data_IF_102397423253
#
_entry.id   IF_102397423253
#
_cell.length_a   1.000
_cell.length_b   1.000
_cell.length_c   1.000
_cell.angle_alpha   90.00
_cell.angle_beta   90.00
_cell.angle_gamma   90.00
#
_symmetry.space_group_name_H-M   'P 1'
#
loop_
_entity.id
_entity.type
_entity.pdbx_description
1 polymer ?
#
# COMPACT_ATOMS: atom_id res chain seq x y z
N UNK A 1 24.33 24.01 -4.71
CA UNK A 1 22.90 24.33 -5.78
C UNK A 1 22.70 24.14 -6.85
N UNK A 2 22.08 23.36 -7.03
CA UNK A 2 21.44 22.87 -8.43
C UNK A 2 20.29 21.80 -8.18
N UNK A 3 19.53 21.77 -7.96
CA UNK A 3 18.55 21.20 -7.50
C UNK A 3 17.83 20.33 -8.62
N UNK A 4 18.73 19.33 -9.58
CA UNK A 4 18.00 18.55 -10.71
C UNK A 4 16.62 18.27 -10.84
N UNK A 5 15.88 19.38 -11.61
CA UNK A 5 14.71 19.28 -11.69
C UNK A 5 14.05 18.21 -12.45
N UNK A 6 13.36 17.04 -12.10
CA UNK A 6 13.01 15.49 -12.82
C UNK A 6 11.30 16.33 -13.24
N UNK A 7 11.32 16.95 -14.51
CA UNK A 7 10.01 17.39 -15.15
C UNK A 7 9.95 16.05 -15.80
N UNK A 8 8.17 15.01 -15.21
CA UNK A 8 7.44 14.12 -15.73
C UNK A 8 6.75 14.72 -16.73
N UNK A 9 6.82 13.80 -17.87
CA UNK A 9 5.63 13.28 -18.29
C UNK A 9 5.97 12.40 -19.64
N UNK A 10 5.14 11.03 -19.51
CA UNK A 10 5.42 10.15 -20.35
C UNK A 10 6.69 9.11 -20.77
N UNK A 11 7.98 9.53 -20.65
CA UNK A 11 9.04 8.88 -21.26
C UNK A 11 10.34 9.10 -20.27
N UNK A 12 10.17 7.90 -19.48
CA UNK A 12 11.69 7.21 -19.39
C UNK A 12 12.35 7.50 -18.37
N UNK A 13 12.44 8.70 -17.16
CA UNK A 13 13.19 8.64 -16.20
C UNK A 13 12.77 8.47 -14.29
N UNK A 14 13.38 8.00 -14.26
CA UNK A 14 12.68 7.41 -12.79
C UNK A 14 12.90 8.17 -11.79
N UNK A 15 11.96 8.99 -11.48
CA UNK A 15 11.73 9.64 -10.83
C UNK A 15 11.81 9.05 -8.98
N UNK A 16 12.57 9.11 -8.36
CA UNK A 16 12.85 7.82 -7.18
C UNK A 16 12.05 8.21 -6.38
N UNK A 17 12.19 9.86 -5.97
CA UNK A 17 11.34 9.98 -4.63
C UNK A 17 9.61 10.45 -4.92
N UNK A 18 9.31 10.37 -5.91
CA UNK A 18 7.98 9.56 -6.49
C UNK A 18 7.86 8.67 -6.79
N UNK A 19 8.02 7.69 -7.21
CA UNK A 19 8.54 6.08 -6.81
C UNK A 19 8.35 5.50 -5.30
N UNK A 20 9.03 5.97 -4.55
CA UNK A 20 9.08 6.01 -3.27
C UNK A 20 8.10 6.47 -2.46
N UNK A 21 7.54 7.56 -2.70
CA UNK A 21 6.38 8.22 -2.20
C UNK A 21 5.04 7.87 -2.78
N UNK A 22 5.32 7.33 -3.98
CA UNK A 22 3.96 6.55 -4.23
C UNK A 22 4.14 5.46 -3.46
N UNK A 23 5.38 4.50 -3.85
CA UNK A 23 5.13 2.95 -3.49
C UNK A 23 4.43 2.81 -1.65
N UNK A 24 5.31 4.05 -1.00
CA UNK A 24 4.45 4.24 0.46
C UNK A 24 3.02 4.84 0.67
N UNK A 25 2.32 5.43 0.02
CA UNK A 25 1.02 5.63 -0.58
C UNK A 25 0.30 4.64 -0.47
N UNK A 26 0.63 3.34 -1.75
CA UNK A 26 -0.17 2.67 -1.62
C UNK A 26 0.37 1.10 -0.72
N UNK A 27 1.04 1.40 -0.19
CA UNK A 27 1.34 0.40 1.26
C UNK A 27 0.09 0.82 2.50
N UNK A 28 0.24 1.96 2.61
CA UNK A 28 -0.69 2.66 3.50
C UNK A 28 -1.86 2.69 3.35
N UNK A 29 -2.50 2.97 2.39
CA UNK A 29 -3.84 2.86 1.38
C UNK A 29 -4.20 0.96 1.60
N UNK A 30 -3.36 0.24 1.39
CA UNK A 30 -3.32 -1.30 1.22
C UNK A 30 -3.51 -1.78 2.65
N UNK A 31 -2.87 -1.22 3.79
CA UNK A 31 -3.14 -1.47 5.09
C UNK A 31 -4.13 -1.00 6.05
N UNK A 32 -4.53 0.21 5.20
CA UNK A 32 -6.14 0.26 6.22
C UNK A 32 -7.43 -0.42 5.22
N UNK A 33 -7.06 -0.68 4.26
CA UNK A 33 -7.96 -1.70 3.36
C UNK A 33 -8.22 -2.91 3.94
N UNK A 34 -6.84 -3.67 4.36
CA UNK A 34 -7.11 -4.33 4.85
C UNK A 34 -7.63 -4.73 6.14
N UNK A 35 -8.46 -4.10 6.56
CA UNK A 35 -9.40 -3.53 8.34
C UNK A 35 -10.91 -4.00 7.56
N UNK A 36 -10.88 -3.17 6.34
CA UNK A 36 -12.49 -3.42 5.74
C UNK A 36 -12.72 -4.69 5.23
N UNK A 37 -11.34 -5.39 4.89
CA UNK A 37 -11.62 -6.80 4.32
C UNK A 37 -11.69 -8.07 5.33
N UNK A 38 -10.83 -7.69 6.35
CA UNK A 38 -11.05 -8.09 7.88
C UNK A 38 -12.26 -7.95 8.48
N UNK A 39 -13.11 -6.84 8.61
CA UNK A 39 -14.95 -6.54 8.92
C UNK A 39 -15.84 -7.33 7.95
N UNK A 40 -15.42 -7.13 6.48
CA UNK A 40 -16.36 -7.89 5.67
C UNK A 40 -16.12 -9.63 5.86
N UNK A 41 -14.96 -10.00 5.93
CA UNK A 41 -15.00 -11.21 6.43
C UNK A 41 -15.70 -12.00 7.66
N UNK A 42 -15.17 -11.62 8.48
CA UNK A 42 -15.89 -11.69 10.18
C UNK A 42 -17.45 -11.45 9.27
N UNK A 43 -18.08 -10.29 9.17
CA UNK A 43 -19.68 -10.15 8.82
C UNK A 43 -19.84 -11.25 8.06
N UNK A 44 -19.66 -11.89 6.87
CA UNK A 44 -20.03 -12.88 6.89
C UNK A 44 -19.55 -14.19 7.11
N UNK A 45 -18.85 -14.45 8.10
CA UNK A 45 -18.48 -15.51 8.91
C UNK A 45 -17.05 -16.29 8.20
N UNK A 46 -16.75 -15.70 7.40
CA UNK A 46 -15.27 -16.59 7.14
C UNK A 46 -14.47 -16.34 7.72
N UNK A 47 -14.40 -16.64 8.87
CA UNK A 47 -12.97 -16.89 9.82
C UNK A 47 -12.03 -17.07 9.44
N UNK A 48 -11.14 -17.83 8.11
CA UNK A 48 -10.57 -18.17 7.91
C UNK A 48 -9.52 -17.31 7.39
N UNK A 49 -10.85 -16.60 6.14
CA UNK A 49 -10.45 -15.13 5.49
C UNK A 49 -9.93 -13.99 6.25
N UNK A 50 -10.56 -13.91 6.94
CA UNK A 50 -10.26 -12.83 8.66
C UNK A 50 -9.36 -13.35 8.33
N UNK A 51 -8.63 -14.38 9.05
CA UNK A 51 -7.48 -14.54 9.59
C UNK A 51 -6.27 -14.70 8.84
N UNK A 52 -6.62 -14.76 7.31
CA UNK A 52 -5.35 -14.33 6.15
C UNK A 52 -5.25 -13.19 6.68
N UNK A 53 -6.20 -11.84 6.74
CA UNK A 53 -6.20 -10.40 6.19
C UNK A 53 -5.13 -9.84 7.73
N UNK A 54 -5.81 -10.89 8.74
CA UNK A 54 -4.97 -10.15 9.94
C UNK A 54 -3.44 -10.08 9.73
N UNK A 55 -3.03 -11.92 9.35
CA UNK A 55 -1.54 -11.98 9.07
C UNK A 55 -0.87 -11.20 8.22
N UNK A 56 -1.54 -10.88 6.94
CA UNK A 56 -1.48 -10.05 6.06
C UNK A 56 -1.23 -8.44 6.53
N UNK A 57 -1.83 -7.78 7.45
CA UNK A 57 -1.73 -6.96 8.19
C UNK A 57 -0.67 -6.66 8.93
N UNK A 58 -0.27 -7.68 9.41
CA UNK A 58 0.82 -7.58 10.62
C UNK A 58 1.80 -8.06 9.70
N UNK A 59 1.93 -8.29 8.88
CA UNK A 59 3.23 -8.47 8.42
C UNK A 59 3.62 -6.89 7.11
N UNK A 60 2.25 -6.40 7.03
CA UNK A 60 2.60 -5.04 6.53
C UNK A 60 2.90 -3.94 7.35
N UNK A 61 3.03 -4.20 8.80
CA UNK A 61 3.67 -3.32 9.82
C UNK A 61 4.72 -3.90 10.56
N UNK A 62 5.86 -4.67 9.86
CA UNK A 62 6.87 -5.27 10.03
C UNK A 62 7.99 -4.06 9.36
#
# INVERSE_FOLDING_TARGET
MASTQETGHATGTKDKDYNLIWFTEQCLSNALRLEEYIQDAERDGDNELADFFRRAQAESRK
#
